data_IF_041308245025
#
_entry.id   IF_041308245025
#
_cell.length_a   1.000
_cell.length_b   1.000
_cell.length_c   1.000
_cell.angle_alpha   90.00
_cell.angle_beta   90.00
_cell.angle_gamma   90.00
#
_symmetry.space_group_name_H-M   'P 1'
#
loop_
_entity.id
_entity.type
_entity.pdbx_description
1 polymer ?
#
# COMPACT_ATOMS: atom_id res chain seq x y z
N UNK A 1 52.82 -10.10 -28.58
CA UNK A 1 52.65 -11.65 -28.54
C UNK A 1 53.37 -11.96 -27.15
N UNK A 2 54.67 -12.44 -27.24
CA UNK A 2 55.43 -12.37 -25.78
C UNK A 2 55.01 -12.28 -24.76
N UNK A 3 54.62 -10.92 -24.58
CA UNK A 3 54.08 -10.58 -22.99
C UNK A 3 52.41 -11.11 -22.75
N UNK A 4 51.95 -11.57 -23.62
CA UNK A 4 51.21 -12.34 -23.35
C UNK A 4 50.92 -13.98 -23.32
N UNK A 5 51.85 -14.27 -23.96
CA UNK A 5 52.52 -15.77 -23.46
C UNK A 5 53.36 -15.91 -21.84
N UNK A 6 53.87 -15.57 -22.11
CA UNK A 6 54.76 -14.68 -20.20
C UNK A 6 53.46 -14.58 -19.13
N UNK A 7 52.59 -13.72 -19.41
CA UNK A 7 51.47 -13.39 -18.39
C UNK A 7 50.79 -14.94 -18.09
N UNK A 8 50.23 -15.61 -19.66
CA UNK A 8 49.84 -16.41 -19.88
C UNK A 8 50.67 -17.74 -18.91
N UNK A 9 51.95 -18.40 -18.88
CA UNK A 9 52.53 -18.83 -17.99
C UNK A 9 52.75 -18.96 -16.91
N UNK A 10 53.33 -17.16 -16.07
CA UNK A 10 52.98 -17.03 -15.04
C UNK A 10 51.48 -17.13 -14.01
N UNK A 11 50.71 -16.69 -15.20
CA UNK A 11 48.94 -17.80 -14.49
C UNK A 11 48.79 -18.98 -14.33
N UNK A 12 49.63 -19.64 -15.18
CA UNK A 12 49.54 -20.91 -15.18
C UNK A 12 50.27 -21.94 -14.22
N UNK A 13 51.34 -21.09 -13.97
CA UNK A 13 52.73 -21.48 -12.90
C UNK A 13 52.03 -21.37 -11.50
N UNK A 14 51.20 -20.15 -11.08
CA UNK A 14 50.04 -19.59 -10.22
C UNK A 14 48.83 -20.33 -9.72
N UNK A 15 48.61 -20.86 -11.34
CA UNK A 15 47.34 -21.77 -10.89
C UNK A 15 47.85 -23.28 -10.24
N UNK A 16 48.90 -23.55 -10.51
CA UNK A 16 49.31 -24.82 -10.37
C UNK A 16 50.40 -25.08 -9.04
N UNK A 17 50.68 -23.55 -8.56
CA UNK A 17 51.04 -23.87 -7.16
C UNK A 17 50.54 -23.84 -6.03
N UNK A 18 48.88 -23.33 -6.81
CA UNK A 18 47.69 -23.39 -5.76
C UNK A 18 47.67 -24.83 -4.78
N UNK A 19 47.29 -24.32 -3.44
CA UNK A 19 47.09 -26.17 -2.40
C UNK A 19 45.75 -26.83 -3.32
N UNK A 20 45.47 -27.85 -3.45
CA UNK A 20 44.11 -28.45 -3.65
C UNK A 20 42.67 -28.02 -3.02
N UNK A 21 42.76 -27.03 -1.64
CA UNK A 21 42.10 -26.43 -1.09
C UNK A 21 42.08 -24.91 -1.00
N UNK A 22 43.39 -24.26 -1.94
CA UNK A 22 42.58 -22.92 -2.42
C UNK A 22 42.34 -22.92 -3.67
N UNK A 23 42.54 -24.45 -4.37
CA UNK A 23 41.88 -24.50 -5.70
C UNK A 23 40.21 -24.70 -5.47
N UNK A 24 40.00 -24.90 -4.92
CA UNK A 24 38.44 -25.61 -4.13
C UNK A 24 37.85 -24.14 -3.97
N UNK A 25 38.46 -23.40 -2.69
CA UNK A 25 38.22 -22.04 -2.93
C UNK A 25 37.91 -20.93 -3.75
N UNK A 26 38.98 -21.24 -4.41
CA UNK A 26 38.73 -20.57 -6.25
C UNK A 26 37.57 -20.43 -6.86
N UNK A 27 37.67 -22.26 -7.05
CA UNK A 27 36.06 -22.66 -7.33
C UNK A 27 35.18 -22.10 -6.93
N UNK A 28 35.07 -22.50 -5.54
CA UNK A 28 33.45 -21.89 -5.05
C UNK A 28 33.65 -20.24 -5.58
N UNK A 29 34.47 -19.76 -5.31
CA UNK A 29 34.33 -18.32 -5.14
C UNK A 29 34.05 -17.48 -6.94
N UNK A 30 34.79 -18.57 -8.18
CA UNK A 30 34.00 -18.05 -9.23
C UNK A 30 32.51 -18.48 -9.55
N UNK A 31 32.31 -19.85 -8.94
CA UNK A 31 31.01 -20.57 -8.93
C UNK A 31 29.72 -19.00 -7.94
N UNK A 32 30.35 -18.84 -7.37
CA UNK A 32 29.19 -17.96 -6.45
C UNK A 32 29.35 -16.59 -7.37
N UNK A 33 30.26 -16.13 -8.28
CA UNK A 33 30.22 -14.65 -9.24
C UNK A 33 29.47 -15.03 -10.27
N UNK A 34 29.45 -16.25 -10.44
CA UNK A 34 28.58 -16.94 -11.74
C UNK A 34 26.79 -16.79 -11.45
N UNK A 35 26.78 -17.64 -10.52
CA UNK A 35 25.31 -17.73 -9.56
C UNK A 35 25.04 -16.53 -9.29
N UNK A 36 25.22 -15.53 -8.52
CA UNK A 36 25.44 -13.88 -8.48
C UNK A 36 25.08 -13.05 -10.02
N UNK A 37 26.01 -13.63 -10.97
CA UNK A 37 25.78 -13.13 -11.88
C UNK A 37 24.40 -13.30 -12.54
N UNK A 38 23.82 -14.53 -12.61
CA UNK A 38 23.02 -15.12 -13.57
C UNK A 38 21.78 -14.73 -12.61
N UNK A 39 21.81 -14.68 -11.07
CA UNK A 39 20.53 -14.21 -10.35
C UNK A 39 20.25 -12.86 -10.77
N UNK A 40 20.89 -11.77 -11.06
CA UNK A 40 20.88 -10.60 -11.27
C UNK A 40 20.67 -10.69 -12.74
N UNK A 41 20.93 -11.50 -13.86
CA UNK A 41 20.25 -11.20 -14.94
C UNK A 41 19.11 -11.71 -15.06
N UNK A 42 18.54 -13.39 -14.14
CA UNK A 42 17.15 -13.65 -14.20
C UNK A 42 15.92 -12.53 -13.62
N UNK A 43 16.83 -11.25 -12.41
CA UNK A 43 16.40 -10.21 -11.53
C UNK A 43 16.23 -9.58 -13.26
N UNK A 44 16.74 -8.94 -13.79
CA UNK A 44 16.64 -7.95 -14.79
C UNK A 44 15.58 -8.68 -15.80
N UNK A 45 15.32 -9.74 -15.76
CA UNK A 45 14.45 -10.64 -17.32
C UNK A 45 13.10 -10.61 -16.78
N UNK A 46 13.19 -11.12 -14.97
CA UNK A 46 11.76 -11.16 -14.30
C UNK A 46 11.52 -9.73 -13.63
N UNK A 47 12.32 -8.69 -14.21
CA UNK A 47 11.73 -7.56 -13.61
C UNK A 47 11.77 -7.10 -12.16
N UNK A 48 12.68 -7.67 -10.98
CA UNK A 48 12.66 -7.69 -9.70
C UNK A 48 14.08 -7.22 -9.39
N UNK A 49 14.05 -6.05 -9.49
CA UNK A 49 15.58 -5.19 -9.13
C UNK A 49 16.28 -5.70 -7.67
N UNK A 50 17.17 -5.81 -7.61
CA UNK A 50 17.76 -6.09 -5.79
C UNK A 50 17.91 -5.01 -5.55
N UNK A 51 17.68 -4.00 -5.42
CA UNK A 51 17.56 -2.37 -4.94
C UNK A 51 16.89 -1.86 -5.06
N UNK A 52 15.32 -1.63 -5.64
CA UNK A 52 15.00 -0.35 -6.61
C UNK A 52 14.27 0.33 -5.34
N UNK A 53 14.96 1.14 -4.42
CA UNK A 53 14.45 2.24 -4.07
C UNK A 53 13.53 2.79 -5.26
N UNK A 54 11.98 2.40 -5.97
CA UNK A 54 11.57 2.97 -6.95
C UNK A 54 11.58 4.56 -6.31
N UNK A 55 12.33 4.84 -7.21
CA UNK A 55 11.98 7.04 -6.87
C UNK A 55 10.91 7.13 -7.77
N UNK A 56 9.43 7.42 -7.69
CA UNK A 56 8.83 7.52 -8.86
C UNK A 56 8.85 9.12 -8.47
N UNK A 57 8.95 9.64 -10.12
CA UNK A 57 8.64 10.29 -10.18
C UNK A 57 7.60 11.58 -11.36
N UNK A 58 7.05 10.19 -12.19
CA UNK A 58 6.21 10.52 -12.82
C UNK A 58 4.96 9.60 -12.37
N UNK A 59 3.52 10.84 -12.72
CA UNK A 59 2.06 10.08 -12.28
C UNK A 59 1.81 8.84 -12.30
N UNK A 60 2.49 8.11 -13.52
CA UNK A 60 2.25 6.68 -13.87
C UNK A 60 3.44 5.85 -13.02
N UNK A 61 4.66 5.91 -12.13
CA UNK A 61 5.64 5.71 -11.96
C UNK A 61 4.91 5.46 -10.33
N UNK A 62 4.03 6.40 -9.99
CA UNK A 62 3.64 6.26 -8.71
C UNK A 62 2.70 5.47 -8.85
N UNK A 63 1.54 5.36 -9.44
CA UNK A 63 0.57 4.74 -10.10
C UNK A 63 1.16 3.28 -9.35
N UNK A 64 2.13 2.78 -10.41
CA UNK A 64 3.13 1.48 -9.86
C UNK A 64 3.66 1.46 -8.53
N UNK A 65 4.22 2.48 -8.23
CA UNK A 65 4.58 2.61 -6.57
C UNK A 65 3.70 1.84 -5.48
N UNK A 66 2.51 2.51 -5.97
CA UNK A 66 1.13 2.47 -4.89
C UNK A 66 0.85 0.85 -5.10
N UNK A 67 0.59 0.56 -5.91
CA UNK A 67 0.75 -1.25 -5.97
C UNK A 67 1.21 -1.68 -5.49
N UNK A 68 2.68 -1.55 -5.34
CA UNK A 68 3.38 -2.41 -4.87
C UNK A 68 3.76 -1.82 -3.50
N UNK A 69 3.44 -1.31 -2.82
CA UNK A 69 3.15 -0.82 -1.36
C UNK A 69 1.89 -1.24 -1.45
N UNK A 70 0.71 -1.29 -1.47
CA UNK A 70 -0.79 -2.05 -1.33
C UNK A 70 -0.37 -3.44 -1.16
N UNK A 71 0.54 -3.89 -2.09
CA UNK A 71 0.32 -5.50 -2.23
C UNK A 71 1.49 -5.84 -1.08
N UNK A 72 2.33 -5.31 -0.44
CA UNK A 72 3.35 -5.51 0.23
C UNK A 72 2.74 -5.54 1.82
N UNK A 73 2.33 -4.71 2.06
CA UNK A 73 1.21 -4.16 3.32
C UNK A 73 0.16 -4.78 3.40
N UNK A 74 -0.81 -5.29 2.30
CA UNK A 74 -1.84 -6.42 2.69
C UNK A 74 -1.40 -7.76 2.65
N UNK A 75 -0.32 -8.01 2.40
CA UNK A 75 0.11 -9.44 3.06
C UNK A 75 -0.21 -9.88 4.11
N UNK A 76 -0.01 -8.60 4.82
CA UNK A 76 -0.53 -9.36 6.54
C UNK A 76 -1.83 -9.09 7.10
N UNK A 77 -3.01 -8.39 6.11
CA UNK A 77 -4.09 -8.31 6.20
C UNK A 77 -4.55 -9.47 7.59
N UNK A 78 -4.17 -10.01 7.49
CA UNK A 78 -5.15 -11.71 8.35
C UNK A 78 -4.25 -11.26 9.69
N UNK A 79 -3.46 -10.83 9.82
CA UNK A 79 -2.64 -10.96 11.22
C UNK A 79 -3.03 -9.54 12.25
N UNK A 80 -3.03 -10.32 13.64
CA UNK A 80 -4.13 -9.63 14.19
C UNK A 80 -3.63 -8.20 14.49
N UNK A 81 -2.38 -8.00 14.49
CA UNK A 81 -2.10 -6.86 14.96
C UNK A 81 -2.30 -5.65 13.67
N UNK A 82 -2.69 -6.31 12.28
CA UNK A 82 -2.85 -5.32 11.00
C UNK A 82 -3.87 -4.36 11.55
N UNK A 83 -4.77 -4.00 12.29
CA UNK A 83 -5.72 -2.92 12.21
C UNK A 83 -5.27 -1.61 12.88
N UNK A 84 -4.62 -2.20 13.86
CA UNK A 84 -3.61 -1.25 14.49
C UNK A 84 -2.38 -0.54 13.50
N UNK A 85 -1.69 -1.49 12.91
CA UNK A 85 -0.04 -1.10 12.26
C UNK A 85 -0.96 -0.04 10.81
N UNK A 86 -2.12 -0.80 10.13
CA UNK A 86 -2.84 0.09 10.00
C UNK A 86 -3.02 1.55 9.54
N UNK A 87 -4.12 1.87 10.82
CA UNK A 87 -4.20 3.33 11.21
C UNK A 87 -3.31 4.08 11.93
N UNK A 88 -2.28 3.44 12.61
CA UNK A 88 -0.83 4.07 12.73
C UNK A 88 -0.06 4.34 11.29
N UNK A 89 0.32 3.84 10.46
CA UNK A 89 1.35 4.00 8.92
C UNK A 89 0.10 4.69 8.28
N UNK A 90 -1.24 4.87 8.08
CA UNK A 90 -2.17 5.87 7.33
C UNK A 90 -2.25 7.20 8.25
N UNK A 91 -2.18 7.33 9.26
CA UNK A 91 -1.58 8.66 9.94
C UNK A 91 -0.56 9.19 9.91
N UNK A 92 0.80 8.39 9.96
CA UNK A 92 2.15 9.20 9.87
C UNK A 92 1.83 9.33 8.29
N UNK A 93 1.82 8.90 7.28
CA UNK A 93 1.65 9.43 5.92
C UNK A 93 0.43 10.54 5.45
N UNK A 94 -0.28 10.67 6.19
CA UNK A 94 -1.59 11.51 6.63
C UNK A 94 -0.76 13.13 6.89
N UNK A 95 0.15 12.99 8.07
CA UNK A 95 0.98 14.35 8.54
C UNK A 95 1.34 14.91 7.50
N UNK A 96 2.15 14.72 6.41
CA UNK A 96 2.50 15.21 5.39
C UNK A 96 1.25 15.98 4.31
N UNK A 97 0.08 15.89 4.15
CA UNK A 97 -0.52 16.20 3.39
C UNK A 97 -1.39 17.74 3.93
N UNK A 98 -1.61 18.87 2.64
CA UNK A 98 -2.09 20.02 3.65
C UNK A 98 -3.64 19.91 3.72
N UNK A 99 -4.23 20.63 4.67
CA UNK A 99 -5.36 20.47 5.52
C UNK A 99 -6.65 20.53 4.60
N UNK A 100 -6.95 20.65 3.42
CA UNK A 100 -7.55 20.39 2.22
C UNK A 100 -7.78 18.75 2.09
N UNK A 101 -6.74 18.46 1.97
CA UNK A 101 -6.71 17.08 1.32
C UNK A 101 -6.48 16.05 2.51
N UNK A 102 -6.44 16.70 3.79
CA UNK A 102 -6.85 15.79 5.00
C UNK A 102 -8.44 15.67 5.23
N UNK A 103 -9.09 16.69 4.87
CA UNK A 103 -10.83 16.69 5.25
C UNK A 103 -11.58 15.86 3.71
N UNK A 104 -10.47 15.91 2.95
CA UNK A 104 -11.43 15.26 1.62
C UNK A 104 -10.50 13.19 1.85
N UNK A 105 -9.62 12.92 2.38
CA UNK A 105 -9.14 11.55 2.68
C UNK A 105 -10.26 11.04 4.21
N UNK A 106 -10.79 12.15 5.15
CA UNK A 106 -11.66 11.66 5.99
C UNK A 106 -12.76 11.29 5.49
N UNK A 107 -12.93 11.88 4.85
CA UNK A 107 -14.66 12.04 4.12
C UNK A 107 -14.87 10.91 3.01
N UNK A 108 -13.46 10.44 2.44
CA UNK A 108 -13.55 9.49 1.96
C UNK A 108 -13.26 7.76 2.72
N UNK A 109 -12.73 7.93 4.15
CA UNK A 109 -12.39 7.24 4.89
C UNK A 109 -14.02 6.39 5.65
N UNK A 110 -14.75 8.07 6.24
CA UNK A 110 -16.02 8.25 6.31
C UNK A 110 -16.70 6.93 5.45
N UNK A 111 -17.18 7.40 4.37
CA UNK A 111 -17.66 6.70 3.44
C UNK A 111 -17.03 5.21 3.41
N UNK A 112 -16.16 4.96 2.96
CA UNK A 112 -15.93 3.46 3.11
C UNK A 112 -16.25 2.74 4.57
N UNK A 113 -16.25 3.61 5.69
CA UNK A 113 -16.83 2.87 6.40
C UNK A 113 -18.52 2.53 6.77
N UNK A 114 -19.19 3.58 6.08
CA UNK A 114 -20.48 3.54 5.95
C UNK A 114 -20.91 2.24 5.03
N UNK A 115 -20.23 2.44 3.87
CA UNK A 115 -20.38 1.12 3.07
C UNK A 115 -19.90 -0.30 3.66
N UNK A 116 -18.54 -0.40 4.11
CA UNK A 116 -18.21 -2.01 4.67
C UNK A 116 -19.18 -2.14 6.36
N UNK A 117 -20.02 -1.16 7.02
CA UNK A 117 -20.89 -1.27 7.71
C UNK A 117 -22.66 -1.95 6.97
N UNK A 118 -22.38 -1.56 6.11
CA UNK A 118 -24.03 -1.72 4.81
C UNK A 118 -23.50 -3.35 4.23
N UNK A 119 -22.49 -3.60 4.19
CA UNK A 119 -21.86 -5.11 3.59
C UNK A 119 -22.64 -5.69 4.31
N UNK A 120 -21.07 -5.46 5.78
CA UNK A 120 -21.58 -6.33 6.88
C UNK A 120 -22.77 -7.03 7.43
N UNK A 121 -23.97 -5.77 7.76
CA UNK A 121 -25.23 -5.58 8.07
C UNK A 121 -26.40 -6.26 6.88
N UNK A 122 -25.94 -6.78 6.02
CA UNK A 122 -26.72 -7.23 4.30
C UNK A 122 -27.79 -6.16 4.53
N UNK A 123 -27.86 -6.61 3.09
CA UNK A 123 -29.32 -5.90 2.67
C UNK A 123 -30.75 -6.59 3.10
N UNK A 124 -30.84 -6.52 4.47
CA UNK A 124 -31.86 -7.22 5.51
C UNK A 124 -32.68 -6.02 5.69
N UNK A 125 -33.21 -4.71 4.87
CA UNK A 125 -33.35 -3.96 5.45
C UNK A 125 -34.20 -3.12 4.33
N UNK A 126 -35.16 -3.61 3.80
CA UNK A 126 -36.64 -3.53 3.12
C UNK A 126 -37.48 -4.32 3.15
N UNK A 127 -37.84 -4.54 4.14
CA UNK A 127 -39.16 -4.82 4.56
C UNK A 127 -39.98 -4.03 5.10
N UNK A 128 -39.81 -2.21 5.09
CA UNK A 128 -40.48 -1.38 5.75
C UNK A 128 -42.05 -1.55 4.41
N UNK A 129 -42.99 -2.33 4.71
CA UNK A 129 -44.25 -2.56 4.26
C UNK A 129 -45.36 -1.74 5.22
N UNK A 130 -45.11 -0.26 5.40
CA UNK A 130 -45.45 0.80 6.26
C UNK A 130 -46.49 2.04 5.67
N UNK A 131 -46.84 2.35 4.66
CA UNK A 131 -48.28 3.34 4.47
C UNK A 131 -47.17 4.50 3.69
N UNK A 132 -47.91 5.10 2.53
CA UNK A 132 -47.58 6.44 2.24
C UNK A 132 -48.17 7.58 2.48
N UNK A 133 -47.41 8.30 2.70
CA UNK A 133 -47.48 9.78 2.23
C UNK A 133 -46.76 10.41 1.13
N UNK A 134 -47.14 10.47 0.09
CA UNK A 134 -46.60 11.44 -1.16
C UNK A 134 -46.55 12.78 -0.26
N UNK A 135 -45.25 13.15 -0.20
CA UNK A 135 -44.86 15.22 -0.09
C UNK A 135 -44.57 15.45 -1.43
N UNK A 136 -45.32 15.91 -1.98
CA UNK A 136 -45.71 16.61 -2.97
C UNK A 136 -44.13 17.85 -3.44
N UNK A 137 -42.80 17.76 -4.71
CA UNK A 137 -42.20 18.81 -4.16
C UNK A 137 -42.83 19.82 -4.99
N UNK A 138 -42.69 21.11 -4.13
CA UNK A 138 -43.05 22.28 -4.58
C UNK A 138 -41.38 22.92 -4.89
N UNK A 139 -40.74 23.35 -6.33
CA UNK A 139 -39.33 23.69 -6.52
C UNK A 139 -40.19 25.52 -6.61
N UNK A 140 -39.37 26.55 -5.45
CA UNK A 140 -40.22 27.55 -5.84
C UNK A 140 -38.54 28.59 -5.00
N UNK A 141 -38.07 28.73 -5.63
CA UNK A 141 -36.58 30.01 -5.02
C UNK A 141 -36.84 30.55 -3.75
N UNK A 142 -36.14 31.27 -3.62
CA UNK A 142 -35.51 32.05 -2.68
C UNK A 142 -36.76 32.20 -1.05
N UNK A 143 -35.78 31.66 0.01
CA UNK A 143 -36.31 32.53 1.20
C UNK A 143 -34.94 32.40 2.16
N UNK A 144 -34.21 33.14 2.14
CA UNK A 144 -32.91 33.17 3.12
C UNK A 144 -33.58 33.49 4.61
N UNK A 145 -34.51 32.74 5.62
CA UNK A 145 -34.69 32.93 6.49
C UNK A 145 -35.76 32.07 7.41
N UNK A 146 -34.83 31.43 7.87
CA UNK A 146 -35.12 30.54 9.11
C UNK A 146 -34.07 30.35 9.52
N UNK A 147 -32.93 31.30 9.87
CA UNK A 147 -32.22 30.72 11.41
C UNK A 147 -33.19 31.05 12.55
N UNK A 148 -33.57 30.78 13.44
CA UNK A 148 -34.17 30.69 14.71
C UNK A 148 -35.53 29.88 14.59
N UNK A 149 -35.75 28.70 14.65
CA UNK A 149 -36.66 28.02 15.19
C UNK A 149 -36.73 26.10 15.14
N UNK A 150 -35.72 25.74 15.89
CA UNK A 150 -35.69 24.39 16.62
C UNK A 150 -35.29 24.25 17.68
N UNK A 151 -35.45 24.57 18.79
CA UNK A 151 -35.17 24.27 20.18
C UNK A 151 -36.62 23.57 20.47
N UNK A 152 -36.68 22.47 19.58
CA UNK A 152 -37.81 21.28 20.48
C UNK A 152 -37.33 20.67 21.61
N UNK A 153 -37.03 21.39 22.93
CA UNK A 153 -37.05 20.72 23.96
C UNK A 153 -38.16 19.73 24.52
N UNK A 154 -38.64 18.68 24.16
CA UNK A 154 -39.20 17.21 24.12
C UNK A 154 -38.90 16.80 25.94
N UNK A 155 -39.19 17.53 26.80
CA UNK A 155 -39.24 17.58 27.76
C UNK A 155 -39.70 16.00 27.77
N UNK A 156 -39.34 14.95 27.88
CA UNK A 156 -40.05 13.70 28.61
C UNK A 156 -38.58 12.49 28.80
N UNK A 157 -38.57 12.88 29.92
CA UNK A 157 -37.43 11.73 31.11
C UNK A 157 -37.92 12.82 32.63
N UNK A 158 -39.16 12.70 32.70
CA UNK A 158 -39.51 12.49 34.44
C UNK A 158 -40.55 11.61 34.68
N UNK A 159 -40.30 10.04 33.58
CA UNK A 159 -41.24 8.98 34.57
C UNK A 159 -41.05 7.64 33.61
N UNK A 160 -40.03 6.92 34.26
CA UNK A 160 -40.26 5.56 34.66
C UNK A 160 -39.12 4.94 35.61
N UNK A 161 -39.10 4.27 36.45
CA UNK A 161 -38.08 3.09 37.03
C UNK A 161 -36.96 3.07 36.30
#
# INVERSE_FOLDING_TARGET
RKAREEAEKKAKEKEEAMTPEERRAEQLRRQKMAEEADLRLAMETFGVAPDDVLIPDTKEEFEQYAESLLHQINLYKSHAEYPTFAEDLISRIAVNLPSISLKKLGTAINNLAIEKQKLEKGDKGKKNKGKGKAKLKLEGDNTHLNEYDSYTYDDNYDDFM
#
